data_IF_706579207537
#
_entry.id   IF_706579207537
#
_cell.length_a   1.000
_cell.length_b   1.000
_cell.length_c   1.000
_cell.angle_alpha   90.00
_cell.angle_beta   90.00
_cell.angle_gamma   90.00
#
_symmetry.space_group_name_H-M   'P 1'
#
loop_
_entity.id
_entity.type
_entity.pdbx_description
1 polymer ?
#
# COMPACT_ATOMS: atom_id res chain seq x y z
N UNK A 1 -32.01 -25.09 -23.52
CA UNK A 1 -31.00 -24.13 -22.39
C UNK A 1 -29.57 -25.07 -22.82
N UNK A 2 -29.31 -26.27 -22.40
CA UNK A 2 -28.20 -27.12 -22.00
C UNK A 2 -27.90 -27.20 -23.52
N UNK A 3 -28.47 -27.44 -24.46
CA UNK A 3 -27.84 -27.68 -26.04
C UNK A 3 -27.08 -26.00 -26.32
N UNK A 4 -27.87 -25.02 -26.23
CA UNK A 4 -27.04 -23.53 -26.37
C UNK A 4 -25.74 -23.25 -25.61
N UNK A 5 -25.84 -23.61 -24.33
CA UNK A 5 -24.38 -23.65 -23.44
C UNK A 5 -23.50 -25.04 -23.72
N UNK A 6 -23.82 -25.73 -24.08
CA UNK A 6 -22.95 -27.10 -25.07
C UNK A 6 -22.38 -26.43 -26.09
N UNK A 7 -22.87 -25.25 -27.12
CA UNK A 7 -22.34 -25.43 -28.39
C UNK A 7 -21.62 -24.30 -28.57
N UNK A 8 -22.10 -22.95 -27.29
CA UNK A 8 -21.40 -21.96 -26.92
C UNK A 8 -19.85 -22.18 -25.77
N UNK A 9 -20.13 -23.42 -25.20
CA UNK A 9 -18.86 -23.70 -24.57
C UNK A 9 -17.88 -24.41 -25.87
N UNK A 10 -18.40 -25.20 -26.55
CA UNK A 10 -17.75 -25.70 -28.34
C UNK A 10 -17.43 -24.85 -28.81
N UNK A 11 -17.94 -23.43 -28.95
CA UNK A 11 -17.05 -22.30 -29.78
C UNK A 11 -16.19 -21.76 -29.08
N UNK A 12 -16.25 -21.70 -27.78
CA UNK A 12 -15.03 -21.05 -26.85
C UNK A 12 -13.57 -21.98 -26.82
N UNK A 13 -13.94 -23.15 -26.88
CA UNK A 13 -12.83 -24.20 -27.16
C UNK A 13 -12.35 -24.35 -28.35
N UNK A 14 -13.35 -23.59 -29.36
CA UNK A 14 -12.52 -24.18 -31.00
C UNK A 14 -11.74 -22.80 -31.24
N UNK A 15 -12.46 -21.50 -30.50
CA UNK A 15 -11.41 -20.22 -30.90
C UNK A 15 -10.04 -20.35 -29.92
N UNK A 16 -10.00 -21.35 -29.24
CA UNK A 16 -8.38 -21.30 -29.04
C UNK A 16 -7.72 -21.75 -29.59
N UNK A 17 -8.08 -22.53 -30.85
CA UNK A 17 -6.97 -22.99 -32.15
C UNK A 17 -5.98 -24.04 -31.42
N UNK A 18 -6.08 -24.53 -30.39
CA UNK A 18 -5.16 -25.50 -29.86
C UNK A 18 -4.47 -27.21 -30.55
N UNK A 19 -3.79 -27.52 -31.33
CA UNK A 19 -3.32 -28.36 -31.45
C UNK A 19 -3.70 -30.10 -30.55
N UNK A 20 -3.96 -30.77 -31.37
CA UNK A 20 -3.68 -32.20 -30.63
C UNK A 20 -5.49 -32.02 -30.12
N UNK A 21 -5.50 -33.49 -29.23
CA UNK A 21 -6.62 -33.56 -27.95
C UNK A 21 -6.30 -33.61 -26.70
N UNK A 22 -7.33 -34.10 -25.71
CA UNK A 22 -7.12 -33.44 -24.54
C UNK A 22 -6.16 -34.23 -23.86
N UNK A 23 -5.71 -35.60 -24.42
CA UNK A 23 -4.71 -36.11 -24.11
C UNK A 23 -3.32 -35.65 -24.44
N UNK A 24 -3.45 -35.34 -25.34
CA UNK A 24 -1.76 -34.02 -25.81
C UNK A 24 -1.98 -32.88 -25.12
N UNK A 25 -3.38 -32.40 -24.65
CA UNK A 25 -3.49 -30.76 -24.07
C UNK A 25 -2.52 -31.49 -22.70
N UNK A 26 -2.91 -32.30 -21.84
CA UNK A 26 -2.94 -32.53 -20.35
C UNK A 26 -1.15 -33.16 -20.35
N UNK A 27 -0.33 -33.82 -21.86
CA UNK A 27 0.95 -33.73 -22.04
C UNK A 27 1.39 -32.74 -21.89
N UNK A 28 1.09 -31.92 -22.45
CA UNK A 28 2.15 -30.48 -22.90
C UNK A 28 1.58 -29.11 -21.31
N UNK A 29 0.50 -29.45 -20.85
CA UNK A 29 0.25 -28.81 -19.41
C UNK A 29 1.65 -29.55 -18.54
N UNK A 30 1.65 -30.75 -18.31
CA UNK A 30 2.34 -31.16 -17.22
C UNK A 30 4.06 -30.81 -17.57
N UNK A 31 4.45 -30.70 -18.88
CA UNK A 31 6.00 -30.28 -19.63
C UNK A 31 5.27 -28.66 -19.32
N UNK A 32 4.80 -27.85 -19.51
CA UNK A 32 4.81 -26.52 -19.27
C UNK A 32 4.72 -26.48 -17.45
N UNK A 33 4.01 -26.84 -16.96
CA UNK A 33 4.01 -27.20 -15.49
C UNK A 33 5.45 -26.94 -14.39
N UNK A 34 6.54 -28.05 -15.28
CA UNK A 34 7.61 -28.30 -15.12
C UNK A 34 8.63 -27.01 -15.70
N UNK A 35 8.37 -26.62 -16.62
CA UNK A 35 8.89 -25.58 -17.30
C UNK A 35 8.47 -23.46 -15.87
N UNK A 36 7.24 -23.73 -15.73
CA UNK A 36 7.07 -23.13 -15.15
C UNK A 36 8.08 -23.04 -13.39
N UNK A 37 7.85 -24.25 -13.30
CA UNK A 37 8.20 -24.48 -11.98
C UNK A 37 10.02 -23.83 -11.88
N UNK A 38 10.49 -24.47 -13.15
CA UNK A 38 11.98 -24.10 -13.17
C UNK A 38 12.34 -22.85 -13.58
N UNK A 39 11.55 -21.83 -13.86
CA UNK A 39 11.18 -20.91 -14.14
C UNK A 39 11.63 -19.83 -12.94
N UNK A 40 10.45 -20.24 -12.37
CA UNK A 40 9.97 -20.07 -10.49
C UNK A 40 11.31 -19.91 -10.00
N UNK A 41 12.01 -21.04 -10.06
CA UNK A 41 13.48 -21.52 -9.21
C UNK A 41 14.53 -20.35 -9.73
N UNK A 42 14.41 -19.99 -11.16
CA UNK A 42 15.56 -19.39 -11.84
C UNK A 42 15.29 -18.12 -11.10
N UNK A 43 14.26 -17.25 -11.35
CA UNK A 43 13.84 -16.14 -11.20
C UNK A 43 13.77 -15.99 -8.96
N UNK A 44 13.99 -16.97 -8.83
CA UNK A 44 13.64 -16.81 -7.21
C UNK A 44 15.55 -16.68 -6.51
N UNK A 45 16.39 -17.59 -7.28
CA UNK A 45 18.09 -17.64 -7.21
C UNK A 45 18.94 -15.92 -7.64
N UNK A 46 18.00 -15.60 -9.01
CA UNK A 46 18.46 -14.46 -9.53
C UNK A 46 18.09 -12.68 -8.52
N UNK A 47 17.01 -13.09 -8.49
CA UNK A 47 16.44 -12.22 -7.21
C UNK A 47 17.30 -12.17 -5.70
N UNK A 48 17.38 -13.80 -5.70
CA UNK A 48 18.52 -13.71 -3.89
C UNK A 48 20.15 -13.02 -4.36
N UNK A 49 20.32 -13.54 -5.30
CA UNK A 49 21.47 -12.45 -6.13
C UNK A 49 21.81 -11.05 -6.13
N UNK A 50 20.28 -10.48 -6.68
CA UNK A 50 20.57 -9.51 -6.43
C UNK A 50 20.52 -8.42 -5.49
N UNK A 51 19.62 -9.46 -4.39
CA UNK A 51 19.39 -9.12 -3.22
C UNK A 51 20.46 -8.86 -2.25
N UNK A 52 21.59 -9.55 -2.58
CA UNK A 52 22.86 -9.93 -1.90
C UNK A 52 23.76 -8.45 -2.31
N UNK A 53 24.03 -8.69 -3.37
CA UNK A 53 24.88 -7.71 -3.93
C UNK A 53 24.11 -6.16 -3.29
N UNK A 54 22.81 -5.99 -3.34
CA UNK A 54 22.65 -4.82 -2.76
C UNK A 54 22.81 -4.60 -1.64
N UNK A 55 22.77 -5.60 -0.92
CA UNK A 55 22.99 -5.70 0.64
C UNK A 55 24.81 -5.30 0.85
N UNK A 56 25.24 -5.93 -0.41
CA UNK A 56 27.08 -5.56 0.01
C UNK A 56 27.27 -4.08 -0.62
N UNK A 57 26.73 -3.29 -1.00
CA UNK A 57 26.38 -2.09 -1.77
C UNK A 57 25.99 -0.74 -1.13
N UNK A 58 25.06 -1.35 0.02
CA UNK A 58 24.29 -0.97 1.23
C UNK A 58 25.66 -0.68 2.29
N UNK A 59 26.09 -1.92 2.59
CA UNK A 59 27.33 -1.91 3.64
C UNK A 59 28.33 -0.61 2.95
N UNK A 60 28.71 -1.01 1.99
CA UNK A 60 29.54 -0.28 1.29
C UNK A 60 29.84 1.31 1.46
N UNK A 61 28.35 1.87 1.43
CA UNK A 61 27.89 2.79 1.34
C UNK A 61 27.71 3.46 2.84
N UNK A 62 27.17 2.66 4.03
CA UNK A 62 27.68 2.89 4.98
C UNK A 62 28.84 3.26 5.95
N UNK A 63 30.36 2.06 5.04
CA UNK A 63 31.20 2.39 5.21
C UNK A 63 31.55 3.32 5.32
N UNK A 64 31.33 4.21 3.68
CA UNK A 64 31.98 5.18 3.10
C UNK A 64 31.34 6.48 3.80
N UNK A 65 30.11 6.76 3.86
CA UNK A 65 29.54 7.54 4.86
C UNK A 65 30.51 7.33 6.36
N UNK A 66 30.67 6.67 7.26
CA UNK A 66 31.52 6.97 8.27
C UNK A 66 33.04 7.55 8.39
N UNK A 67 33.85 6.59 6.92
CA UNK A 67 35.19 7.33 6.68
C UNK A 67 34.89 8.72 6.37
N UNK A 68 34.11 9.45 5.50
CA UNK A 68 33.72 10.85 5.20
C UNK A 68 33.36 11.86 6.23
N UNK A 69 32.15 11.19 7.34
CA UNK A 69 32.28 11.89 8.46
C UNK A 69 33.29 11.62 9.49
N UNK A 70 34.49 10.97 9.12
CA UNK A 70 35.44 10.87 10.60
C UNK A 70 36.60 11.52 10.00
N UNK A 71 36.98 11.53 8.61
CA UNK A 71 37.66 12.58 7.97
C UNK A 71 37.48 14.12 7.93
N UNK A 72 36.15 14.57 8.09
CA UNK A 72 35.67 15.35 8.32
C UNK A 72 35.88 16.06 9.41
N UNK A 73 35.52 15.85 10.55
CA UNK A 73 36.13 15.71 11.84
C UNK A 73 37.86 15.80 12.34
N UNK A 74 38.17 15.31 11.51
CA UNK A 74 39.59 15.13 11.11
C UNK A 74 40.15 16.56 10.78
N UNK A 75 39.63 17.08 9.88
CA UNK A 75 39.96 18.30 9.26
C UNK A 75 39.33 19.60 9.46
N UNK A 76 38.03 19.41 10.75
CA UNK A 76 37.96 19.97 11.30
C UNK A 76 38.95 20.60 12.79
N UNK A 77 39.38 19.46 12.95
CA UNK A 77 40.19 19.91 13.94
C UNK A 77 41.60 20.54 13.51
N UNK A 78 42.05 19.48 12.63
CA UNK A 78 43.05 20.66 11.87
C UNK A 78 43.18 22.38 11.63
N UNK A 79 42.31 22.20 10.93
CA UNK A 79 41.50 24.23 11.04
C UNK A 79 42.09 25.02 12.83
N UNK A 80 41.34 23.98 14.01
CA UNK A 80 41.28 24.17 14.95
C UNK A 80 42.67 24.61 15.60
N UNK A 81 43.68 23.50 15.68
CA UNK A 81 45.21 23.50 15.87
C UNK A 81 45.59 24.50 14.84
N UNK A 82 45.70 24.83 13.58
CA UNK A 82 46.31 25.82 12.94
C UNK A 82 45.67 27.45 13.84
N UNK A 83 44.53 27.46 14.10
CA UNK A 83 44.21 28.77 14.80
C UNK A 83 44.64 29.04 16.18
N UNK A 84 44.95 27.48 16.69
CA UNK A 84 45.36 27.41 18.18
C UNK A 84 46.97 27.89 18.19
N UNK A 85 47.91 27.62 16.88
CA UNK A 85 49.31 27.77 16.53
C UNK A 85 49.51 29.37 16.79
N UNK A 86 48.69 29.77 15.78
CA UNK A 86 48.70 31.04 15.33
C UNK A 86 48.13 32.04 17.10
N UNK A 87 47.08 31.43 17.81
CA UNK A 87 47.02 32.34 18.98
C UNK A 87 47.85 31.93 19.74
N UNK A 88 49.18 30.71 20.31
CA UNK A 88 50.42 30.70 20.69
C UNK A 88 51.41 31.36 20.05
N UNK A 89 51.70 31.63 18.69
CA UNK A 89 52.73 32.99 18.14
C UNK A 89 52.35 34.11 18.69
N UNK A 90 50.81 34.64 18.77
CA UNK A 90 50.74 35.77 19.61
C UNK A 90 50.60 36.43 20.61
N UNK A 91 50.94 35.31 21.75
CA UNK A 91 50.62 35.08 22.84
C UNK A 91 52.71 35.16 23.16
N UNK A 92 52.85 34.16 22.47
CA UNK A 92 55.02 34.44 22.53
C UNK A 92 55.32 35.68 21.91
N UNK A 93 54.86 36.48 20.98
CA UNK A 93 55.29 37.66 20.69
C UNK A 93 54.92 38.97 21.57
N UNK A 94 54.07 38.46 22.69
CA UNK A 94 53.75 39.80 23.67
C UNK A 94 54.12 39.37 24.54
N UNK A 95 54.43 38.18 25.37
CA UNK A 95 55.72 37.59 26.72
C UNK A 95 56.85 38.40 26.14
N UNK A 96 57.39 37.66 25.18
CA UNK A 96 59.01 38.08 24.74
C UNK A 96 58.70 40.08 24.85
N UNK A 97 58.16 40.76 23.89
CA UNK A 97 57.86 41.88 24.19
C UNK A 97 57.89 42.66 25.75
N UNK A 98 56.92 42.02 26.28
CA UNK A 98 57.00 41.99 28.10
C UNK A 98 58.30 41.81 28.45
N UNK A 99 58.48 41.02 28.48
CA UNK A 99 60.43 40.63 29.17
C UNK A 99 61.08 41.12 28.42
N UNK A 100 61.09 42.16 27.52
CA UNK A 100 62.62 42.84 27.07
C UNK A 100 62.25 44.54 27.69
N UNK A 101 60.69 44.66 27.60
CA UNK A 101 60.26 45.72 28.21
C UNK A 101 60.75 45.67 29.71
N UNK A 102 60.48 45.01 30.20
CA UNK A 102 61.03 44.51 31.51
C UNK A 102 62.16 44.89 31.86
N UNK A 103 62.97 43.66 31.44
CA UNK A 103 64.15 43.74 31.78
C UNK A 103 65.02 45.62 30.94
N UNK A 104 64.63 46.27 30.14
CA UNK A 104 65.07 47.59 30.18
C UNK A 104 65.04 48.53 31.20
N UNK A 105 63.54 48.02 31.48
CA UNK A 105 62.83 49.18 32.77
C UNK A 105 63.64 48.84 33.99
N UNK A 106 64.45 47.32 34.15
CA UNK A 106 65.20 47.28 35.50
C UNK A 106 66.60 47.77 35.34
N UNK A 107 67.37 47.99 34.29
CA UNK A 107 68.53 48.58 33.69
C UNK A 107 68.32 50.50 33.93
N UNK A 108 67.37 50.70 34.09
CA UNK A 108 66.94 52.41 34.36
C UNK A 108 67.04 52.38 35.58
N UNK A 109 68.54 53.36 36.15
CA UNK A 109 69.10 54.04 37.17
C UNK A 109 67.79 55.54 36.97
N UNK A 110 67.24 55.42 38.47
CA UNK A 110 66.34 57.15 38.54
C UNK A 110 67.55 57.53 39.23
N UNK A 111 67.89 58.58 38.37
CA UNK A 111 69.17 59.21 39.45
C UNK A 111 68.41 60.62 39.49
N UNK A 112 67.46 61.16 38.61
CA UNK A 112 66.74 62.07 39.01
C UNK A 112 64.95 61.87 38.75
N UNK A 113 64.02 62.70 39.66
CA UNK A 113 62.69 62.72 39.89
C UNK A 113 62.46 63.38 38.41
N UNK A 114 61.87 62.36 37.31
CA UNK A 114 61.40 62.71 35.78
C UNK A 114 60.08 64.54 35.93
N UNK A 115 59.68 64.40 37.40
CA UNK A 115 58.34 65.46 37.66
C UNK A 115 59.45 66.52 38.20
N UNK A 116 60.02 66.96 38.96
CA UNK A 116 60.86 67.79 39.93
C UNK A 116 62.04 67.74 39.86
N UNK A 117 62.90 66.50 39.01
CA UNK A 117 64.37 66.98 39.02
C UNK A 117 65.13 66.40 40.30
N UNK A 118 64.38 66.55 41.53
CA UNK A 118 65.06 66.20 42.33
C UNK A 118 65.94 64.73 42.60
N UNK A 119 67.30 65.14 42.90
CA UNK A 119 68.37 63.90 43.16
C UNK A 119 67.75 62.78 44.12
N UNK A 120 68.15 61.55 43.69
CA UNK A 120 68.23 60.06 44.31
C UNK A 120 67.91 60.36 45.72
N UNK A 121 69.17 60.95 46.41
CA UNK A 121 69.08 61.39 47.81
C UNK A 121 68.21 62.15 48.39
N UNK A 122 67.22 62.83 47.57
CA UNK A 122 66.09 63.34 48.23
C UNK A 122 64.71 62.63 47.95
N UNK A 123 64.54 61.68 47.65
CA UNK A 123 63.55 61.22 47.35
C UNK A 123 62.91 60.27 48.11
N UNK A 124 61.16 60.45 48.37
CA UNK A 124 60.76 59.86 49.31
C UNK A 124 59.76 58.20 48.69
N UNK A 125 60.48 57.46 48.82
CA UNK A 125 59.67 56.37 48.26
C UNK A 125 58.57 56.14 49.09
N UNK A 126 57.66 56.32 49.58
CA UNK A 126 56.73 55.88 50.22
C UNK A 126 55.71 55.79 49.64
N UNK A 127 55.53 55.82 48.21
CA UNK A 127 54.44 55.86 46.93
C UNK A 127 54.95 54.44 46.35
N UNK A 128 55.92 54.06 46.60
CA UNK A 128 56.59 52.38 45.96
C UNK A 128 56.11 51.41 46.67
N UNK A 129 54.69 51.36 46.50
CA UNK A 129 54.11 49.93 47.11
C UNK A 129 54.25 48.64 45.82
N UNK A 130 55.06 47.54 46.33
CA UNK A 130 55.74 46.88 45.95
C UNK A 130 55.00 45.43 45.13
N UNK A 131 54.41 46.16 43.62
CA UNK A 131 54.15 45.31 42.51
C UNK A 131 55.48 44.89 42.02
N UNK A 132 55.68 44.12 41.98
CA UNK A 132 56.99 43.23 41.52
C UNK A 132 57.20 43.45 40.67
N UNK A 133 59.23 43.38 40.98
CA UNK A 133 59.58 44.27 39.86
C UNK A 133 59.68 43.61 38.62
N UNK A 134 59.87 45.46 37.72
CA UNK A 134 60.03 44.50 36.21
C UNK A 134 60.99 43.38 35.73
N UNK A 135 62.03 42.88 36.44
CA UNK A 135 63.24 42.32 36.44
C UNK A 135 62.34 40.88 36.71
N UNK A 136 61.84 40.82 37.73
CA UNK A 136 60.55 39.35 38.41
C UNK A 136 59.58 39.16 37.13
N UNK A 137 59.09 40.18 36.52
CA UNK A 137 57.61 39.90 35.74
C UNK A 137 58.33 39.62 34.51
N UNK A 138 59.78 40.22 33.96
CA UNK A 138 60.33 39.73 32.84
C UNK A 138 60.94 37.89 32.82
N UNK A 139 61.52 37.97 33.71
CA UNK A 139 61.97 36.10 34.34
C UNK A 139 60.59 35.54 34.22
N UNK A 140 59.28 35.84 34.43
CA UNK A 140 58.39 35.41 34.92
C UNK A 140 57.81 34.81 33.08
N UNK A 141 57.66 35.85 32.47
CA UNK A 141 57.58 36.40 30.99
C UNK A 141 58.54 35.26 29.95
N UNK A 142 59.65 35.38 30.64
CA UNK A 142 60.65 34.22 30.06
C UNK A 142 60.73 32.99 30.33
N UNK A 143 59.74 32.18 31.21
CA UNK A 143 59.75 31.00 31.64
C UNK A 143 58.28 30.72 30.67
N UNK A 144 57.28 31.71 30.74
CA UNK A 144 56.10 31.21 30.28
C UNK A 144 56.06 30.84 28.95
N UNK A 145 57.17 32.14 27.96
CA UNK A 145 57.72 31.52 27.11
C UNK A 145 58.03 30.59 26.25
N UNK A 146 58.63 30.14 27.36
CA UNK A 146 59.58 29.08 26.85
C UNK A 146 58.19 27.26 27.11
N UNK A 147 57.73 27.38 27.99
CA UNK A 147 56.14 26.51 28.17
C UNK A 147 55.77 26.41 27.01
N UNK A 148 55.35 27.86 26.16
CA UNK A 148 54.37 28.18 24.69
C UNK A 148 55.19 27.17 23.82
N UNK A 149 56.58 27.57 23.98
CA UNK A 149 57.50 27.04 22.77
C UNK A 149 57.62 25.06 22.64
N UNK A 150 57.16 24.57 23.78
CA UNK A 150 57.15 23.36 23.91
C UNK A 150 55.27 23.04 23.35
N UNK A 151 54.64 23.74 23.94
CA UNK A 151 53.03 23.64 23.53
C UNK A 151 53.04 23.45 21.95
N UNK A 152 53.67 24.64 21.44
CA UNK A 152 53.86 24.63 19.80
C UNK A 152 54.46 23.77 19.31
N UNK A 153 55.52 22.62 20.02
CA UNK A 153 55.86 21.38 19.45
C UNK A 153 55.31 20.44 19.78
N UNK A 154 54.57 20.38 20.61
CA UNK A 154 53.52 19.42 20.85
C UNK A 154 52.31 19.21 19.69
N UNK A 155 51.55 20.54 19.79
CA UNK A 155 51.30 21.17 18.85
C UNK A 155 51.14 20.38 17.27
N UNK A 156 52.36 20.72 16.76
CA UNK A 156 53.30 20.09 15.66
C UNK A 156 53.06 18.75 15.53
N UNK A 157 53.66 18.34 16.42
CA UNK A 157 53.19 16.88 16.33
C UNK A 157 51.74 16.10 16.15
N UNK A 158 51.30 16.54 17.13
CA UNK A 158 49.79 16.35 17.08
C UNK A 158 49.18 16.44 15.69
N UNK A 159 49.53 18.18 14.82
CA UNK A 159 49.22 18.07 14.02
C UNK A 159 49.61 17.19 12.69
N UNK A 160 50.83 16.65 12.51
CA UNK A 160 51.37 16.13 11.99
C UNK A 160 50.40 14.32 11.68
N UNK A 161 50.44 13.56 13.27
CA UNK A 161 49.52 12.42 13.03
C UNK A 161 48.31 12.41 12.57
N UNK A 162 47.41 14.27 12.72
CA UNK A 162 46.24 14.22 12.12
C UNK A 162 46.50 13.96 10.74
N UNK A 163 47.34 14.66 10.07
CA UNK A 163 47.07 14.78 8.43
C UNK A 163 47.39 13.54 8.43
N UNK A 164 48.37 12.52 9.12
CA UNK A 164 48.31 11.06 8.70
C UNK A 164 47.73 10.08 8.36
N UNK A 165 46.95 10.28 9.52
CA UNK A 165 45.44 9.49 9.61
C UNK A 165 44.00 10.17 8.64
N UNK A 166 44.47 11.63 8.40
CA UNK A 166 43.44 12.08 7.14
C UNK A 166 43.56 11.31 5.60
N UNK A 167 45.45 11.28 5.68
CA UNK A 167 45.54 10.90 4.05
C UNK A 167 45.45 8.96 4.14
N UNK A 168 45.42 9.06 5.14
CA UNK A 168 44.79 7.31 5.19
C UNK A 168 43.50 7.15 5.24
N UNK A 169 42.54 7.72 5.50
CA UNK A 169 41.14 8.15 5.69
C UNK A 169 40.67 8.59 3.86
N UNK A 170 41.49 9.02 3.45
CA UNK A 170 41.39 9.31 1.98
C UNK A 170 41.54 7.84 1.00
N UNK A 171 42.43 7.24 1.32
CA UNK A 171 43.03 6.01 0.80
C UNK A 171 42.07 5.06 0.37
N UNK A 172 41.50 4.91 2.31
CA UNK A 172 40.15 3.95 2.38
C UNK A 172 38.89 4.62 1.74
N UNK A 173 38.71 6.02 1.85
CA UNK A 173 37.66 6.58 0.77
C UNK A 173 37.89 6.33 -0.77
N UNK A 174 38.69 6.25 -1.34
CA UNK A 174 38.96 5.87 -2.63
C UNK A 174 38.76 4.42 -3.25
N UNK A 175 39.05 3.27 -2.24
CA UNK A 175 39.18 2.17 -2.05
C UNK A 175 37.16 2.29 -2.29
N UNK A 176 36.38 2.57 -0.83
CA UNK A 176 35.03 1.94 -0.57
C UNK A 176 34.70 2.61 -2.07
N UNK A 177 34.82 3.77 -2.91
CA UNK A 177 34.32 4.05 -4.12
C UNK A 177 34.23 3.33 -5.04
N UNK A 178 35.78 2.66 -5.11
CA UNK A 178 35.84 1.55 -6.06
C UNK A 178 35.15 0.44 -5.93
N UNK A 179 35.02 -0.30 -4.77
CA UNK A 179 34.43 -1.27 -4.69
C UNK A 179 32.30 -1.07 -4.99
N UNK A 180 31.86 0.02 -4.46
CA UNK A 180 31.09 0.36 -4.90
C UNK A 180 29.95 0.56 -6.28
N UNK A 181 31.70 1.02 -7.03
CA UNK A 181 31.42 1.45 -8.37
C UNK A 181 30.98 -0.18 -8.76
N UNK A 182 32.24 -1.22 -8.35
CA UNK A 182 32.24 -2.42 -8.79
C UNK A 182 30.83 -3.42 -8.87
N UNK A 183 30.48 -2.74 -7.52
CA UNK A 183 29.13 -3.71 -7.00
C UNK A 183 28.02 -3.12 -8.15
N UNK A 184 28.12 -1.83 -8.56
CA UNK A 184 27.26 -1.28 -9.44
C UNK A 184 27.06 -1.39 -10.54
N UNK A 185 28.36 -1.70 -11.22
CA UNK A 185 28.07 -2.57 -12.37
C UNK A 185 27.94 -3.76 -12.98
N UNK A 186 28.62 -4.56 -11.51
CA UNK A 186 27.53 -6.27 -11.46
C UNK A 186 26.01 -5.65 -11.34
N UNK A 187 25.68 -5.18 -10.76
CA UNK A 187 24.06 -4.78 -11.01
C UNK A 187 23.27 -4.73 -12.06
N UNK A 188 24.00 -3.44 -12.48
CA UNK A 188 23.75 -2.81 -13.98
C UNK A 188 23.62 -3.90 -15.24
N UNK A 189 24.84 -4.48 -15.12
CA UNK A 189 25.57 -5.34 -16.22
C UNK A 189 24.89 -7.05 -16.21
N UNK A 190 24.91 -7.13 -15.49
CA UNK A 190 24.98 -8.40 -15.30
C UNK A 190 23.20 -9.28 -14.71
N UNK A 191 23.07 -8.60 -13.29
CA UNK A 191 22.17 -9.10 -12.26
C UNK A 191 20.69 -8.73 -12.89
N UNK A 192 20.67 -7.01 -13.45
CA UNK A 192 19.33 -6.60 -14.28
C UNK A 192 19.06 -7.63 -15.30
N UNK A 193 20.14 -7.48 -16.73
CA UNK A 193 19.44 -8.56 -17.37
C UNK A 193 18.85 -9.80 -17.32
N UNK A 194 19.67 -10.45 -16.17
CA UNK A 194 18.80 -12.14 -15.81
C UNK A 194 17.72 -11.95 -15.34
N UNK A 195 17.29 -11.15 -14.27
CA UNK A 195 16.15 -11.05 -13.75
C UNK A 195 15.00 -10.58 -14.93
N UNK A 196 15.44 -9.71 -15.38
CA UNK A 196 14.08 -9.75 -16.93
C UNK A 196 14.11 -10.77 -17.31
N UNK A 197 15.14 -11.44 -17.92
CA UNK A 197 15.20 -12.42 -18.63
C UNK A 197 14.26 -13.46 -18.18
N UNK A 198 14.29 -13.93 -16.65
CA UNK A 198 13.75 -14.70 -15.66
C UNK A 198 12.47 -14.54 -15.78
N UNK A 199 11.67 -13.49 -15.42
CA UNK A 199 10.63 -12.69 -15.59
C UNK A 199 10.07 -12.62 -16.94
N UNK A 200 10.53 -12.33 -18.10
CA UNK A 200 10.26 -13.09 -19.14
C UNK A 200 9.75 -14.60 -19.06
N UNK A 201 10.53 -15.26 -18.40
CA UNK A 201 10.57 -16.49 -19.35
C UNK A 201 9.33 -17.42 -18.43
N UNK A 202 8.72 -16.97 -17.51
CA UNK A 202 7.98 -17.33 -16.09
C UNK A 202 7.07 -16.60 -16.57
N UNK A 203 6.52 -15.18 -17.37
CA UNK A 203 4.92 -14.80 -17.83
C UNK A 203 4.88 -15.74 -19.18
N UNK A 204 5.69 -15.98 -20.32
CA UNK A 204 5.72 -16.62 -21.34
C UNK A 204 5.48 -18.42 -20.47
N UNK A 205 5.96 -18.91 -19.95
CA UNK A 205 5.35 -20.47 -19.36
C UNK A 205 3.98 -19.85 -18.54
N UNK A 206 3.74 -19.37 -17.78
CA UNK A 206 2.32 -18.89 -16.86
C UNK A 206 1.33 -18.23 -18.15
N UNK A 207 1.44 -18.00 -19.22
CA UNK A 207 0.84 -17.70 -20.24
C UNK A 207 0.32 -18.90 -20.77
N UNK A 208 1.37 -20.06 -21.33
CA UNK A 208 1.13 -21.11 -21.76
C UNK A 208 0.35 -22.30 -20.92
N UNK A 209 0.68 -22.22 -19.67
CA UNK A 209 0.18 -22.79 -18.74
C UNK A 209 -1.83 -22.61 -18.55
N UNK A 210 -1.91 -21.66 -17.89
CA UNK A 210 -2.85 -21.10 -18.09
C UNK A 210 -3.82 -20.58 -19.04
N UNK A 211 -3.38 -21.07 -20.90
CA UNK A 211 -4.02 -21.08 -21.73
C UNK A 211 -4.72 -22.95 -21.69
N UNK A 212 -3.23 -23.71 -21.65
CA UNK A 212 -3.91 -25.05 -21.37
C UNK A 212 -5.07 -25.69 -20.25
N UNK A 213 -4.61 -24.93 -18.96
CA UNK A 213 -5.81 -25.46 -18.10
C UNK A 213 -6.77 -24.67 -18.58
N UNK A 214 -7.05 -23.68 -19.01
CA UNK A 214 -8.45 -23.38 -19.95
C UNK A 214 -9.06 -24.10 -20.71
N UNK A 215 -8.11 -24.73 -21.36
CA UNK A 215 -8.70 -25.41 -22.40
C UNK A 215 -9.32 -27.13 -21.89
N UNK A 216 -8.68 -27.20 -20.98
CA UNK A 216 -8.87 -28.42 -20.14
C UNK A 216 -9.79 -28.16 -19.10
N UNK A 217 -10.42 -27.07 -18.73
CA UNK A 217 -11.38 -26.70 -17.97
C UNK A 217 -13.08 -26.22 -19.29
N UNK A 218 -12.52 -26.01 -20.15
CA UNK A 218 -13.70 -25.99 -21.27
C UNK A 218 -14.00 -27.36 -21.56
N UNK A 219 -12.99 -27.90 -22.00
CA UNK A 219 -13.19 -29.69 -21.94
C UNK A 219 -13.96 -30.16 -21.31
N UNK A 220 -13.64 -30.68 -19.49
CA UNK A 220 -14.50 -30.73 -18.92
C UNK A 220 -16.19 -30.44 -18.74
N UNK A 221 -16.27 -28.88 -19.31
CA UNK A 221 -17.55 -28.42 -18.62
C UNK A 221 -18.17 -29.37 -19.93
N UNK A 222 -17.33 -29.31 -21.31
CA UNK A 222 -18.14 -30.20 -22.69
C UNK A 222 -19.18 -31.31 -22.06
N UNK A 223 -17.82 -31.92 -21.24
CA UNK A 223 -18.41 -33.59 -20.82
C UNK A 223 -19.37 -33.85 -19.48
N UNK A 224 -19.44 -32.74 -18.90
CA UNK A 224 -20.18 -32.45 -17.68
C UNK A 224 -21.82 -31.79 -18.97
N UNK A 225 -21.90 -31.39 -19.40
CA UNK A 225 -23.04 -30.99 -20.45
C UNK A 225 -23.70 -31.80 -21.07
N UNK A 226 -22.26 -32.82 -21.26
CA UNK A 226 -22.65 -33.85 -22.09
C UNK A 226 -23.32 -35.26 -21.10
N UNK A 227 -23.23 -34.62 -20.77
CA UNK A 227 -23.68 -36.19 -19.36
C UNK A 227 -24.77 -36.15 -18.68
N UNK A 228 -25.20 -34.13 -18.81
CA UNK A 228 -26.47 -34.06 -17.90
C UNK A 228 -27.49 -34.08 -19.41
N UNK A 229 -26.93 -33.82 -20.47
CA UNK A 229 -27.95 -34.34 -21.66
C UNK A 229 -28.44 -35.78 -21.79
N UNK A 230 -27.37 -36.38 -21.44
CA UNK A 230 -27.28 -38.31 -21.82
C UNK A 230 -28.68 -38.79 -20.44
N UNK A 231 -28.15 -38.10 -19.16
CA UNK A 231 -29.20 -38.58 -17.96
C UNK A 231 -30.81 -38.06 -18.22
N UNK A 232 -30.49 -36.94 -19.45
CA UNK A 232 -32.07 -36.24 -19.73
C UNK A 232 -32.66 -37.04 -20.93
N UNK A 233 -31.78 -37.50 -21.65
CA UNK A 233 -31.65 -38.52 -22.65
C UNK A 233 -32.79 -39.71 -22.12
N UNK A 234 -31.80 -40.53 -21.32
CA UNK A 234 -32.77 -41.36 -20.67
C UNK A 234 -33.55 -41.24 -19.70
N UNK A 235 -33.86 -40.33 -19.00
CA UNK A 235 -34.98 -39.89 -18.31
C UNK A 235 -35.91 -39.81 -18.92
N UNK A 236 -35.95 -39.08 -20.27
CA UNK A 236 -37.03 -39.58 -21.68
C UNK A 236 -37.86 -40.29 -22.15
N UNK A 237 -36.97 -41.92 -21.65
CA UNK A 237 -37.80 -43.37 -22.49
C UNK A 237 -38.54 -43.57 -21.67
N UNK A 238 -38.21 -42.89 -20.08
CA UNK A 238 -39.62 -43.38 -19.13
C UNK A 238 -40.69 -42.62 -19.25
N UNK A 239 -41.94 -42.78 -20.29
CA UNK A 239 -43.17 -42.35 -20.42
C UNK A 239 -43.29 -40.49 -19.95
N UNK A 240 -42.66 -39.49 -20.84
CA UNK A 240 -42.92 -38.76 -20.72
C UNK A 240 -43.83 -38.25 -21.39
N UNK A 241 -44.84 -37.83 -20.30
CA UNK A 241 -46.21 -37.31 -20.71
C UNK A 241 -45.32 -35.88 -21.83
N UNK A 242 -45.64 -35.28 -22.75
CA UNK A 242 -44.99 -34.08 -23.06
C UNK A 242 -45.54 -33.01 -22.09
N UNK A 243 -44.42 -32.23 -21.63
CA UNK A 243 -44.68 -31.34 -20.74
C UNK A 243 -45.55 -30.63 -21.52
N UNK A 244 -46.71 -30.52 -21.48
CA UNK A 244 -47.52 -29.65 -21.60
C UNK A 244 -47.16 -28.08 -21.51
N UNK A 245 -46.56 -26.63 -22.16
CA UNK A 245 -46.03 -25.93 -21.25
C UNK A 245 -46.64 -25.43 -20.29
N UNK A 246 -45.81 -25.34 -19.09
CA UNK A 246 -45.65 -25.45 -17.53
C UNK A 246 -46.33 -23.80 -17.25
N UNK A 247 -47.91 -24.02 -18.01
CA UNK A 247 -48.66 -22.59 -17.44
C UNK A 247 -48.91 -23.10 -15.81
N UNK A 248 -48.36 -21.57 -15.53
CA UNK A 248 -48.68 -21.40 -13.61
C UNK A 248 -50.28 -21.67 -13.66
N UNK A 249 -50.84 -22.75 -12.63
CA UNK A 249 -51.28 -22.77 -12.66
C UNK A 249 -52.73 -21.83 -12.24
N UNK A 250 -53.69 -21.19 -12.47
CA UNK A 250 -54.49 -20.09 -11.65
C UNK A 250 -54.55 -20.19 -10.33
N UNK A 251 -54.33 -21.14 -9.43
CA UNK A 251 -53.90 -20.82 -7.96
C UNK A 251 -53.05 -20.59 -7.64
N UNK A 252 -52.24 -21.61 -8.44
CA UNK A 252 -50.68 -20.67 -7.89
C UNK A 252 -49.98 -19.77 -8.41
N UNK A 253 -50.79 -19.00 -9.41
CA UNK A 253 -50.76 -17.58 -10.33
C UNK A 253 -51.36 -16.64 -9.01
N UNK A 254 -52.40 -17.01 -8.46
CA UNK A 254 -53.01 -15.88 -7.94
C UNK A 254 -52.46 -15.63 -5.79
N UNK A 255 -51.94 -16.71 -5.72
CA UNK A 255 -51.45 -17.14 -4.38
C UNK A 255 -50.01 -16.27 -4.59
N UNK A 256 -49.01 -16.46 -5.77
CA UNK A 256 -48.20 -15.45 -5.71
C UNK A 256 -48.32 -13.95 -5.93
N UNK A 257 -49.25 -13.96 -6.28
CA UNK A 257 -50.05 -12.33 -6.88
C UNK A 257 -50.13 -11.29 -5.56
N UNK A 258 -51.06 -12.29 -4.78
CA UNK A 258 -50.92 -12.20 -3.47
C UNK A 258 -50.18 -11.69 -2.68
N UNK A 259 -48.57 -12.46 -2.48
CA UNK A 259 -47.36 -12.39 -2.02
C UNK A 259 -46.82 -10.80 -2.35
N UNK A 260 -46.64 -10.64 -3.48
CA UNK A 260 -45.87 -9.94 -4.33
C UNK A 260 -46.95 -8.55 -4.15
N UNK A 261 -48.28 -8.26 -4.04
CA UNK A 261 -49.11 -7.39 -3.38
C UNK A 261 -48.80 -7.05 -2.16
N UNK A 262 -48.89 -7.80 -1.08
CA UNK A 262 -48.42 -7.40 0.45
C UNK A 262 -46.93 -7.44 0.69
N UNK A 263 -45.96 -7.81 -0.46
CA UNK A 263 -44.38 -6.84 -0.05
C UNK A 263 -44.83 -5.58 -0.61
N UNK A 264 -45.39 -5.06 -2.14
CA UNK A 264 -45.71 -3.93 -2.47
C UNK A 264 -46.49 -2.92 -1.70
N UNK A 265 -47.61 -3.59 -1.01
CA UNK A 265 -48.22 -2.83 0.43
C UNK A 265 -46.90 -2.38 1.71
N UNK A 266 -46.88 -3.19 1.53
CA UNK A 266 -45.53 -3.33 2.83
C UNK A 266 -44.72 -1.77 2.43
N UNK A 267 -44.18 -1.51 1.05
CA UNK A 267 -42.94 -0.97 0.77
C UNK A 267 -43.86 0.37 0.45
N UNK A 268 -45.24 0.68 0.63
CA UNK A 268 -46.36 1.68 0.39
C UNK A 268 -45.88 2.17 -1.18
N UNK A 269 -45.91 1.20 -2.03
CA UNK A 269 -45.88 1.31 -3.66
C UNK A 269 -46.76 2.20 -3.90
N UNK A 270 -46.47 3.52 -4.83
CA UNK A 270 -47.09 4.07 -4.80
C UNK A 270 -48.46 3.57 -6.18
N UNK A 271 -49.62 4.35 -6.20
CA UNK A 271 -50.90 3.96 -6.90
C UNK A 271 -51.07 2.78 -7.16
N UNK A 272 -50.99 1.69 -5.65
CA UNK A 272 -51.03 0.35 -5.62
C UNK A 272 -52.74 -0.05 -5.32
N UNK A 273 -53.61 -0.82 -6.28
CA UNK A 273 -55.03 -0.69 -5.97
C UNK A 273 -54.63 -2.57 -5.71
N UNK A 274 -54.47 -3.43 -6.78
CA UNK A 274 -54.07 -4.88 -6.75
C UNK A 274 -52.66 -5.52 -7.78
N UNK A 275 -52.26 -6.69 -7.57
CA UNK A 275 -51.02 -7.03 -8.35
C UNK A 275 -52.00 -8.24 -8.75
N UNK A 276 -52.09 -8.69 -10.26
CA UNK A 276 -52.76 -10.07 -10.73
C UNK A 276 -51.36 -10.14 -11.60
N UNK A 277 -51.42 -11.56 -11.92
CA UNK A 277 -50.96 -12.24 -13.06
C UNK A 277 -51.36 -12.37 -14.00
N UNK A 278 -50.49 -12.14 -15.61
CA UNK A 278 -50.89 -12.05 -16.91
C UNK A 278 -50.62 -13.33 -17.46
N UNK A 279 -51.50 -14.38 -17.31
CA UNK A 279 -50.76 -15.94 -18.11
C UNK A 279 -50.54 -15.41 -19.60
N UNK A 280 -50.26 -14.57 -20.16
CA UNK A 280 -49.86 -14.56 -22.02
C UNK A 280 -49.01 -13.64 -21.39
N UNK A 281 -48.15 -13.19 -20.56
CA UNK A 281 -46.93 -12.30 -20.37
C UNK A 281 -46.22 -13.14 -19.67
N UNK A 282 -46.66 -14.26 -18.97
CA UNK A 282 -45.70 -15.04 -17.50
C UNK A 282 -45.47 -13.73 -16.45
N UNK A 283 -45.76 -12.48 -16.20
CA UNK A 283 -45.29 -11.45 -15.65
C UNK A 283 -46.52 -10.76 -14.41
N UNK A 284 -45.98 -10.29 -14.09
CA UNK A 284 -47.52 -9.47 -12.58
C UNK A 284 -47.54 -8.00 -13.61
N UNK A 285 -48.91 -7.84 -13.29
CA UNK A 285 -49.73 -6.60 -13.75
C UNK A 285 -50.26 -5.95 -12.20
N UNK A 286 -49.37 -4.81 -11.96
CA UNK A 286 -49.37 -3.99 -10.79
C UNK A 286 -50.68 -2.74 -11.38
N UNK A 287 -52.02 -2.49 -10.72
CA UNK A 287 -52.71 -1.72 -10.97
C UNK A 287 -53.55 -2.12 -12.23
N UNK A 288 -53.97 -3.28 -12.98
CA UNK A 288 -54.29 -2.75 -14.53
C UNK A 288 -52.32 -2.58 -15.32
N UNK A 289 -51.51 -2.10 -15.19
CA UNK A 289 -50.65 -1.92 -16.10
C UNK A 289 -49.39 -2.91 -16.09
N UNK A 290 -49.04 -3.63 -17.08
CA UNK A 290 -47.82 -4.61 -16.89
C UNK A 290 -46.36 -3.87 -16.54
N UNK A 291 -45.82 -4.45 -15.97
CA UNK A 291 -44.73 -4.23 -15.38
C UNK A 291 -43.67 -3.30 -16.08
N UNK A 292 -43.53 -4.14 -17.19
CA UNK A 292 -42.48 -3.53 -18.57
C UNK A 292 -43.01 -1.76 -18.73
N UNK A 293 -44.06 -1.08 -18.31
CA UNK A 293 -45.17 0.01 -18.43
C UNK A 293 -44.78 0.97 -18.06
N UNK A 294 -43.92 0.39 -16.38
CA UNK A 294 -43.33 1.50 -15.64
C UNK A 294 -42.13 1.89 -16.08
N UNK A 295 -41.91 2.92 -15.41
CA UNK A 295 -40.62 3.42 -15.35
C UNK A 295 -39.09 2.91 -14.80
N UNK A 296 -38.17 2.76 -15.22
CA UNK A 296 -36.56 1.99 -14.81
C UNK A 296 -36.77 1.86 -13.27
N UNK A 297 -36.97 3.04 -12.13
CA UNK A 297 -36.83 2.65 -11.10
C UNK A 297 -38.11 1.93 -9.87
N UNK A 298 -39.71 2.07 -10.90
CA UNK A 298 -40.79 0.92 -10.23
C UNK A 298 -40.36 -0.18 -11.01
N UNK A 299 -40.01 -0.53 -11.81
CA UNK A 299 -39.61 -1.76 -12.60
C UNK A 299 -38.58 -2.26 -11.76
N UNK A 300 -37.58 -1.85 -11.32
CA UNK A 300 -36.66 -2.19 -10.31
C UNK A 300 -37.06 -2.89 -8.82
N UNK A 301 -37.85 -2.06 -8.05
CA UNK A 301 -38.50 -2.15 -7.41
C UNK A 301 -39.68 -3.68 -7.48
N UNK A 302 -40.78 -3.56 -8.70
CA UNK A 302 -41.61 -4.51 -8.37
C UNK A 302 -40.80 -5.36 -8.99
N UNK A 303 -39.50 -5.33 -9.78
CA UNK A 303 -38.46 -7.25 -10.31
C UNK A 303 -38.28 -7.50 -8.49
N UNK A 304 -37.98 -6.69 -7.82
CA UNK A 304 -37.56 -7.18 -6.27
C UNK A 304 -38.56 -7.59 -5.49
N UNK A 305 -39.72 -7.25 -5.14
CA UNK A 305 -41.18 -7.71 -5.00
C UNK A 305 -41.44 -9.42 -5.55
N UNK A 306 -41.31 -9.11 -6.91
CA UNK A 306 -41.28 -10.51 -7.67
C UNK A 306 -40.13 -11.68 -7.15
N UNK A 307 -39.22 -11.25 -6.87
CA UNK A 307 -38.27 -12.21 -6.41
C UNK A 307 -38.35 -13.04 -4.85
N UNK A 308 -38.56 -11.74 -4.12
CA UNK A 308 -38.87 -11.96 -2.55
C UNK A 308 -40.10 -12.75 -2.22
N UNK A 309 -41.11 -12.30 -3.41
CA UNK A 309 -42.67 -12.72 -2.95
C UNK A 309 -42.05 -14.49 -3.28
N UNK A 310 -41.63 -14.85 -4.85
CA UNK A 310 -41.53 -16.07 -4.93
C UNK A 310 -40.49 -16.96 -4.26
N UNK A 311 -39.44 -16.41 -3.33
CA UNK A 311 -38.78 -16.52 -2.38
C UNK A 311 -39.67 -17.54 -0.94
N UNK A 312 -40.61 -16.36 -0.69
CA UNK A 312 -41.01 -16.42 0.58
C UNK A 312 -42.67 -17.64 0.57
N UNK A 313 -42.93 -17.37 -0.96
CA UNK A 313 -44.33 -18.60 -1.50
C UNK A 313 -43.41 -19.80 -1.14
N UNK A 314 -42.27 -20.07 -2.04
CA UNK A 314 -41.52 -21.51 -1.73
C UNK A 314 -41.33 -21.91 -0.73
N UNK A 315 -40.29 -21.00 0.25
CA UNK A 315 -40.52 -21.85 1.79
C UNK A 315 -42.03 -21.51 2.63
N UNK A 316 -42.72 -20.91 2.35
CA UNK A 316 -44.59 -20.94 2.70
C UNK A 316 -45.07 -22.60 2.69
N UNK A 317 -44.76 -22.76 1.58
CA UNK A 317 -45.25 -24.00 0.83
C UNK A 317 -44.26 -25.13 0.88
N UNK A 318 -43.23 -25.31 1.38
CA UNK A 318 -41.84 -26.41 1.54
C UNK A 318 -41.66 -26.38 -0.11
N UNK A 319 -42.03 -25.65 -0.65
CA UNK A 319 -41.10 -26.47 -2.18
C UNK A 319 -39.75 -25.77 -2.07
N UNK A 320 -39.15 -26.66 -3.48
CA UNK A 320 -37.82 -26.30 -3.64
C UNK A 320 -37.34 -25.44 -4.00
N UNK A 321 -36.38 -24.28 -2.97
CA UNK A 321 -35.96 -23.02 -3.46
C UNK A 321 -34.57 -23.48 -2.75
N UNK A 322 -33.25 -22.82 -3.43
CA UNK A 322 -32.09 -22.13 -2.51
C UNK A 322 -32.16 -21.70 -1.17
N UNK A 323 -33.04 -21.28 -0.24
CA UNK A 323 -33.39 -20.59 0.71
C UNK A 323 -32.68 -18.71 0.78
N UNK A 324 -32.00 -18.56 -0.56
CA UNK A 324 -31.75 -17.16 -0.36
C UNK A 324 -31.64 -16.74 -1.52
N UNK A 325 -32.04 -15.34 -1.53
CA UNK A 325 -31.87 -14.18 -2.73
C UNK A 325 -30.76 -12.99 -2.98
N UNK A 326 -30.44 -12.96 -3.85
CA UNK A 326 -29.12 -12.15 -4.25
C UNK A 326 -30.15 -10.67 -5.03
N UNK A 327 -30.18 -9.61 -4.56
CA UNK A 327 -30.74 -8.51 -5.48
C UNK A 327 -29.34 -7.50 -5.30
N UNK A 328 -29.58 -6.84 -6.75
CA UNK A 328 -27.91 -5.95 -7.27
C UNK A 328 -29.28 -4.45 -7.43
N UNK A 329 -28.85 -3.77 -6.57
CA UNK A 329 -29.41 -1.73 -6.91
C UNK A 329 -31.16 -2.02 -7.27
N UNK A 330 -31.30 -2.38 -6.32
CA UNK A 330 -33.26 -2.39 -6.69
C UNK A 330 -33.87 -1.03 -5.82
N UNK A 331 -32.87 -0.09 -5.46
CA UNK A 331 -33.34 1.13 -5.14
C UNK A 331 -32.47 2.36 -5.71
N UNK A 332 -31.47 2.27 -6.41
CA UNK A 332 -30.69 3.28 -7.05
C UNK A 332 -31.31 4.21 -7.65
N UNK A 333 -32.58 3.25 -9.24
CA UNK A 333 -32.90 4.16 -10.21
C UNK A 333 -33.98 4.51 -9.79
N UNK A 334 -34.56 4.43 -8.43
CA UNK A 334 -35.67 5.34 -8.13
C UNK A 334 -35.57 6.57 -7.75
N UNK A 335 -36.23 7.21 -8.53
CA UNK A 335 -36.30 8.80 -7.80
C UNK A 335 -37.50 9.41 -7.09
N UNK A 336 -37.64 10.27 -6.11
CA UNK A 336 -38.76 10.82 -5.34
C UNK A 336 -38.82 11.45 -6.51
N UNK A 337 -40.61 11.67 -7.06
CA UNK A 337 -41.18 13.00 -7.52
C UNK A 337 -40.77 14.07 -6.73
N UNK A 338 -40.53 15.37 -7.33
CA UNK A 338 -40.36 16.54 -6.91
C UNK A 338 -42.16 16.51 -6.12
N UNK A 339 -42.12 17.58 -5.59
CA UNK A 339 -43.02 17.88 -4.22
C UNK A 339 -44.32 18.40 -4.96
N UNK A 340 -44.46 18.81 -5.75
CA UNK A 340 -45.92 19.37 -6.31
C UNK A 340 -46.82 18.49 -7.14
N UNK A 341 -46.58 17.13 -7.12
CA UNK A 341 -47.88 15.88 -7.08
C UNK A 341 -48.27 15.48 -5.95
N UNK A 342 -49.02 15.39 -5.03
CA UNK A 342 -49.73 14.78 -3.81
C UNK A 342 -48.77 13.42 -3.65
N UNK A 343 -48.31 13.03 -2.87
CA UNK A 343 -48.10 11.81 -2.14
C UNK A 343 -47.16 11.03 -2.67
N UNK A 344 -45.76 11.54 -1.86
CA UNK A 344 -44.06 10.58 -2.23
C UNK A 344 -43.19 11.40 -0.79
N UNK A 345 -43.16 10.00 0.31
CA UNK A 345 -42.43 10.22 1.17
C UNK A 345 -41.74 9.96 1.07
N UNK A 346 -39.86 10.13 1.57
CA UNK A 346 -39.02 9.03 2.43
C UNK A 346 -39.29 7.80 2.57
N UNK A 347 -40.63 7.14 2.60
CA UNK A 347 -41.69 6.00 3.24
C UNK A 347 -41.02 4.39 2.45
N UNK A 348 -40.66 4.72 1.03
CA UNK A 348 -40.66 3.39 0.64
C UNK A 348 -39.62 3.37 0.59
N UNK A 349 -38.03 3.60 0.38
CA UNK A 349 -36.72 3.01 0.94
C UNK A 349 -36.59 1.90 2.06
N UNK A 350 -37.25 3.04 3.33
CA UNK A 350 -37.35 3.11 4.58
C UNK A 350 -37.90 1.82 4.71
N UNK A 351 -39.16 1.58 4.39
CA UNK A 351 -39.96 0.32 4.46
C UNK A 351 -39.75 -0.83 3.64
N UNK A 352 -38.63 -0.89 2.34
CA UNK A 352 -38.27 -1.69 1.70
C UNK A 352 -37.27 -2.50 2.69
N UNK A 353 -36.15 -1.98 3.40
CA UNK A 353 -35.54 -2.80 4.34
C UNK A 353 -36.23 -3.09 5.36
N UNK A 354 -37.07 -2.67 6.08
CA UNK A 354 -38.05 -3.10 7.31
C UNK A 354 -38.55 -4.33 6.99
N UNK A 355 -39.51 -4.19 6.43
CA UNK A 355 -40.09 -5.25 5.74
C UNK A 355 -39.09 -6.60 5.24
N UNK A 356 -38.35 -6.67 4.71
CA UNK A 356 -37.20 -7.83 4.50
C UNK A 356 -36.37 -8.01 5.78
N UNK A 357 -36.53 -7.01 6.60
CA UNK A 357 -35.84 -7.21 7.94
C UNK A 357 -36.46 -8.47 8.84
N UNK A 358 -37.99 -7.96 8.51
CA UNK A 358 -38.95 -8.51 9.05
C UNK A 358 -39.41 -10.02 9.04
N UNK A 359 -39.39 -9.73 7.59
CA UNK A 359 -40.18 -10.92 6.88
C UNK A 359 -39.83 -12.40 6.50
N UNK A 360 -38.37 -12.10 6.79
CA UNK A 360 -37.23 -13.13 5.24
C UNK A 360 -36.21 -13.40 6.65
N UNK A 361 -36.98 -13.83 8.08
CA UNK A 361 -35.81 -13.91 9.07
C UNK A 361 -35.67 -15.95 8.66
N UNK A 362 -36.53 -16.32 7.84
CA UNK A 362 -36.53 -17.76 7.47
C UNK A 362 -35.40 -17.97 6.17
N UNK A 363 -34.91 -16.96 5.55
CA UNK A 363 -34.02 -17.00 4.76
C UNK A 363 -32.73 -15.99 4.07
N UNK A 364 -32.09 -16.23 3.61
CA UNK A 364 -30.88 -15.10 3.44
C UNK A 364 -31.46 -14.19 2.37
N UNK A 365 -31.40 -12.67 2.87
CA UNK A 365 -31.40 -11.95 1.56
C UNK A 365 -30.11 -10.76 1.13
N UNK A 366 -29.60 -11.23 0.23
CA UNK A 366 -28.30 -9.87 -0.07
C UNK A 366 -28.84 -9.35 -0.54
N UNK A 367 -28.31 -8.41 -0.41
CA UNK A 367 -28.62 -6.60 -1.56
C UNK A 367 -27.43 -5.44 -1.34
N UNK A 368 -26.98 -5.56 -2.80
CA UNK A 368 -26.23 -4.49 -2.99
C UNK A 368 -26.68 -3.12 -3.40
N UNK A 369 -26.29 -2.13 -2.61
CA UNK A 369 -26.86 -0.86 -2.75
C UNK A 369 -25.87 0.31 -2.67
N UNK A 370 -26.10 1.53 -3.53
CA UNK A 370 -24.81 2.47 -2.63
C UNK A 370 -25.57 3.52 -1.71
N UNK A 371 -26.80 3.32 -1.62
CA UNK A 371 -27.29 4.20 -0.35
C UNK A 371 -27.17 3.53 0.36
N UNK A 372 -26.73 4.40 1.78
CA UNK A 372 -27.13 3.51 3.15
C UNK A 372 -28.53 2.92 3.51
N UNK A 373 -28.90 2.42 4.10
CA UNK A 373 -30.20 1.69 4.72
C UNK A 373 -30.22 2.07 5.80
N UNK A 374 -31.81 2.69 6.27
CA UNK A 374 -31.91 3.13 7.37
C UNK A 374 -31.58 2.74 8.66
N UNK A 375 -30.91 3.54 9.34
CA UNK A 375 -30.28 3.84 10.89
C UNK A 375 -30.31 2.90 11.71
N UNK A 376 -31.76 2.46 12.23
CA UNK A 376 -32.59 1.82 12.95
C UNK A 376 -32.63 0.36 12.86
N UNK A 377 -32.02 -0.34 11.59
CA UNK A 377 -31.76 -1.73 10.90
C UNK A 377 -30.70 -2.33 11.73
N UNK A 378 -29.68 -2.14 12.72
CA UNK A 378 -28.51 -1.84 12.97
C UNK A 378 -28.22 -3.25 13.83
N UNK A 379 -29.41 -3.65 14.46
CA UNK A 379 -29.51 -5.54 15.23
C UNK A 379 -30.30 -6.48 14.08
N UNK A 380 -31.41 -6.11 13.03
CA UNK A 380 -31.82 -6.62 12.57
C UNK A 380 -31.21 -7.09 10.81
N UNK A 381 -30.30 -6.45 10.35
CA UNK A 381 -29.45 -6.80 9.20
C UNK A 381 -28.03 -6.32 9.40
N UNK A 382 -27.14 -7.61 8.73
CA UNK A 382 -25.62 -7.41 8.62
C UNK A 382 -25.56 -6.26 7.72
N UNK A 383 -24.86 -5.50 7.94
CA UNK A 383 -24.59 -3.94 7.12
C UNK A 383 -23.13 -4.01 6.76
N UNK A 384 -22.81 -4.27 5.76
CA UNK A 384 -21.44 -4.72 5.29
C UNK A 384 -21.00 -3.63 4.80
N UNK A 385 -20.18 -2.27 5.32
CA UNK A 385 -19.51 -1.51 4.09
C UNK A 385 -18.43 -1.07 3.90
N UNK A 386 -18.52 -0.75 2.28
CA UNK A 386 -17.53 -1.11 1.15
C UNK A 386 -17.08 0.55 0.31
N UNK A 387 -15.77 1.28 1.15
CA UNK A 387 -15.56 2.80 1.32
C UNK A 387 -14.02 2.56 0.46
N UNK A 388 -13.42 2.07 0.43
CA UNK A 388 -12.58 1.96 -0.67
C UNK A 388 -10.88 2.80 -0.05
N UNK A 389 -11.48 2.99 1.59
CA UNK A 389 -10.57 3.66 2.75
C UNK A 389 -10.31 3.09 3.70
N UNK A 390 -9.98 4.06 5.05
CA UNK A 390 -9.38 3.27 6.28
C UNK A 390 -10.62 2.79 6.98
N UNK A 391 -11.65 3.21 6.64
CA UNK A 391 -13.12 2.62 7.65
C UNK A 391 -14.29 1.89 6.45
N UNK A 392 -14.28 1.10 7.37
CA UNK A 392 -15.15 -0.15 6.52
C UNK A 392 -14.21 -1.30 5.61
N UNK A 393 -14.75 -2.03 4.21
CA UNK A 393 -14.00 -3.12 3.73
C UNK A 393 -13.47 -1.91 2.48
N UNK A 394 -12.38 -2.83 2.51
CA UNK A 394 -11.38 -2.12 0.93
C UNK A 394 -12.13 -3.03 -0.36
N UNK A 395 -12.53 -4.18 -0.02
CA UNK A 395 -13.11 -5.10 -1.42
C UNK A 395 -13.51 -6.18 -1.05
N UNK A 396 -14.56 -7.40 -1.81
CA UNK A 396 -14.62 -8.49 -1.22
C UNK A 396 -13.89 -9.07 -0.53
N UNK A 397 -12.81 -8.93 -1.33
CA UNK A 397 -11.92 -10.04 -0.68
C UNK A 397 -11.20 -9.91 0.82
N UNK A 398 -11.40 -10.63 1.74
CA UNK A 398 -10.77 -10.03 2.83
C UNK A 398 -8.96 -10.40 2.90
N UNK A 399 -8.55 -9.01 3.51
CA UNK A 399 -6.87 -9.36 3.33
C UNK A 399 -6.39 -10.87 3.99
N UNK A 400 -5.67 -11.59 3.78
CA UNK A 400 -5.49 -12.82 4.69
C UNK A 400 -4.66 -12.09 5.34
N UNK A 401 -4.87 -12.26 6.91
CA UNK A 401 -4.33 -11.85 8.17
C UNK A 401 -3.41 -13.14 8.22
#
# INVERSE_FOLDING_TARGET
MLDLLLNQTKGRMAEMQLPGDVQAWQGQLAEIETLFEAAQKELAVEQQSAAQLEGKRRAELNVLRQLESRSGVLRELQRRFALLEQQYLSDLRRLESIAEAGTRLGQINEERCPVCGAAAEHQEHDHQKASAAPEDVAQSCLAEAAKIRLLISDLHLTRSDNDREIARLEGLTLEAKERIRTVATQLSEMLKPRVELALQRLRESQTRRDTYRRALELHGRVNELQGLLGELGLAASGKGEELESARVRSDEAEAFSQEVESLLRAWHFPGLDRVTFSESDQDIVISGRTRASHGKGVRAIAHAAFNLALLNLCVKAEKPHPGFALIDSPLVVYREPDTDEGGFSHDVKDAFYRSIAEEFRASQVIIFENEDPPSDLGADANIIRFTGASHGRQGFIPKSV
#
